data_IF_470488278175
#
_entry.id   IF_470488278175
#
_cell.length_a   1.000
_cell.length_b   1.000
_cell.length_c   1.000
_cell.angle_alpha   90.00
_cell.angle_beta   90.00
_cell.angle_gamma   90.00
#
_symmetry.space_group_name_H-M   'P 1'
#
loop_
_entity.id
_entity.type
_entity.pdbx_description
1 polymer ?
#
# COMPACT_ATOMS: atom_id res chain seq x y z
N UNK A 1 2.78 20.26 19.22
CA UNK A 1 2.57 20.29 17.55
C UNK A 1 3.32 19.73 16.90
N UNK A 2 2.56 18.54 16.50
CA UNK A 2 3.87 17.86 15.64
C UNK A 2 4.07 18.97 14.06
N UNK A 3 5.03 18.96 13.55
CA UNK A 3 5.05 19.31 12.44
C UNK A 3 4.98 18.08 11.10
N UNK A 4 3.80 19.21 10.19
CA UNK A 4 3.91 18.49 8.83
C UNK A 4 5.23 18.46 7.90
N UNK A 5 5.76 17.51 7.43
CA UNK A 5 4.60 15.80 7.68
C UNK A 5 5.17 14.92 9.25
N UNK A 6 4.27 14.42 9.25
CA UNK A 6 4.42 13.94 10.59
C UNK A 6 5.25 12.17 10.78
N UNK A 7 5.55 12.57 9.46
CA UNK A 7 5.83 11.27 8.90
C UNK A 7 8.00 11.50 8.12
N UNK A 8 8.51 10.64 8.27
CA UNK A 8 10.17 10.75 7.67
C UNK A 8 10.32 9.57 7.13
N UNK A 9 11.03 9.81 5.93
CA UNK A 9 12.03 8.76 5.31
C UNK A 9 13.08 8.06 6.28
N UNK A 10 12.93 6.66 6.79
CA UNK A 10 13.87 6.16 7.30
C UNK A 10 14.42 5.00 6.47
N UNK A 11 16.13 4.70 6.73
CA UNK A 11 16.32 3.62 6.08
C UNK A 11 16.83 2.53 7.56
N UNK A 12 16.05 1.90 8.26
CA UNK A 12 16.03 0.99 9.02
C UNK A 12 15.89 -0.10 8.09
N UNK A 13 16.72 -0.93 8.78
CA UNK A 13 15.97 -2.64 8.29
C UNK A 13 14.90 -3.38 8.69
N UNK A 14 14.12 -2.50 9.49
CA UNK A 14 12.88 -3.33 10.44
C UNK A 14 11.95 -2.16 10.00
N UNK A 15 10.71 -3.27 9.80
CA UNK A 15 9.46 -3.02 9.11
C UNK A 15 8.74 -2.78 9.97
N UNK A 16 7.73 -1.95 10.38
CA UNK A 16 6.70 -1.40 11.28
C UNK A 16 5.52 -1.59 11.04
N UNK A 17 4.46 -1.70 12.09
CA UNK A 17 3.27 -0.97 11.24
C UNK A 17 3.53 0.76 11.17
N UNK A 18 2.52 0.91 10.29
CA UNK A 18 2.29 2.07 9.90
C UNK A 18 3.11 2.59 8.81
N UNK A 19 4.34 1.76 8.54
CA UNK A 19 5.24 2.09 7.56
C UNK A 19 4.72 2.29 6.35
N UNK A 20 5.08 3.34 5.29
CA UNK A 20 4.97 3.58 3.96
C UNK A 20 6.12 3.45 2.86
N UNK A 21 5.46 2.43 1.57
CA UNK A 21 5.91 1.68 0.92
C UNK A 21 5.23 2.39 -0.42
N UNK A 22 6.06 2.98 -1.02
CA UNK A 22 5.51 3.22 -2.96
C UNK A 22 5.89 2.58 -3.14
N UNK A 23 5.33 1.88 -4.53
CA UNK A 23 5.26 1.23 -6.02
C UNK A 23 5.98 -0.18 -5.46
N UNK A 24 5.39 -0.49 -4.92
CA UNK A 24 5.11 -1.98 -4.54
C UNK A 24 4.60 -2.77 -5.47
N UNK A 25 5.03 -4.00 -6.40
CA UNK A 25 4.33 -4.55 -7.18
C UNK A 25 3.34 -5.51 -6.98
N UNK A 26 2.64 -5.81 -7.65
CA UNK A 26 1.48 -6.53 -7.28
C UNK A 26 1.00 -7.76 -8.37
N UNK A 27 1.50 -8.95 -8.38
CA UNK A 27 1.08 -9.70 -9.52
C UNK A 27 -0.55 -10.08 -8.90
N UNK A 28 -1.52 -9.81 -9.96
CA UNK A 28 -2.88 -10.17 -9.79
C UNK A 28 -3.19 -11.64 -11.11
N UNK A 29 -2.17 -11.31 -12.03
CA UNK A 29 -2.54 -12.23 -13.23
C UNK A 29 -1.29 -12.78 -13.50
N UNK A 30 -1.34 -14.24 -13.53
CA UNK A 30 -0.19 -15.23 -14.70
C UNK A 30 -0.69 -16.01 -15.81
N UNK A 31 -0.20 -16.12 -16.65
CA UNK A 31 -0.42 -16.77 -18.38
C UNK A 31 0.79 -17.75 -18.35
N UNK A 32 0.88 -18.76 -17.61
CA UNK A 32 2.10 -20.15 -18.11
C UNK A 32 1.75 -20.50 -19.71
N UNK A 33 2.67 -19.80 -20.61
CA UNK A 33 2.21 -20.14 -22.25
C UNK A 33 3.62 -21.75 -21.87
N UNK A 34 4.54 -21.66 -21.74
CA UNK A 34 5.42 -22.96 -21.69
C UNK A 34 6.13 -23.10 -20.16
N UNK A 35 7.06 -24.20 -20.12
CA UNK A 35 8.27 -23.99 -19.08
C UNK A 35 9.63 -23.02 -19.25
N UNK A 36 9.20 -22.13 -20.25
CA UNK A 36 10.70 -20.80 -20.20
C UNK A 36 9.63 -19.66 -20.53
N UNK A 37 8.39 -19.63 -21.01
CA UNK A 37 7.25 -18.31 -20.71
C UNK A 37 6.19 -18.09 -19.89
N UNK A 38 6.45 -17.30 -19.77
CA UNK A 38 4.81 -16.75 -18.33
C UNK A 38 4.57 -14.80 -19.05
N UNK A 39 3.45 -15.23 -19.23
CA UNK A 39 3.15 -13.63 -19.11
C UNK A 39 2.21 -13.25 -17.82
N UNK A 40 2.74 -11.73 -17.42
CA UNK A 40 2.12 -11.27 -15.87
C UNK A 40 1.61 -9.84 -15.97
N UNK A 41 0.48 -10.23 -15.23
CA UNK A 41 0.12 -8.40 -15.17
C UNK A 41 0.67 -7.81 -14.05
N UNK A 42 1.10 -6.76 -13.87
CA UNK A 42 1.46 -6.88 -12.69
C UNK A 42 1.29 -5.23 -12.68
N UNK A 43 0.49 -4.12 -11.48
CA UNK A 43 0.26 -3.40 -11.09
C UNK A 43 1.01 -3.06 -10.17
N UNK A 44 1.06 -1.75 -9.44
CA UNK A 44 2.04 -1.08 -8.63
C UNK A 44 1.44 -0.35 -7.63
N UNK A 45 1.28 -0.64 -6.08
CA UNK A 45 0.84 0.08 -5.12
C UNK A 45 1.91 0.75 -4.15
N UNK A 46 1.16 1.98 -4.25
CA UNK A 46 1.72 2.41 -2.77
C UNK A 46 0.80 1.85 -1.37
N UNK A 47 1.70 1.70 -0.44
CA UNK A 47 0.92 0.67 0.68
C UNK A 47 1.35 0.77 1.97
N UNK A 48 0.58 0.53 3.18
CA UNK A 48 1.12 0.98 4.52
C UNK A 48 1.00 -0.43 5.03
N UNK A 49 1.87 -0.82 6.48
CA UNK A 49 1.84 -2.04 7.08
C UNK A 49 0.99 -1.88 8.04
N UNK A 50 0.32 -3.06 8.20
CA UNK A 50 -0.90 -3.54 8.93
C UNK A 50 -0.83 -4.25 9.83
N UNK A 51 0.38 -5.36 9.72
CA UNK A 51 0.90 -6.13 10.69
C UNK A 51 1.34 -5.53 11.55
N UNK A 52 0.98 -5.74 12.84
CA UNK A 52 1.42 -5.24 14.61
C UNK A 52 2.91 -5.55 14.50
N UNK A 53 3.08 -4.18 14.91
CA UNK A 53 4.62 -4.21 15.41
C UNK A 53 5.93 -5.15 16.21
N UNK A 54 4.80 -5.28 17.18
CA UNK A 54 5.81 -6.60 18.46
C UNK A 54 5.58 -7.78 17.62
N UNK A 55 4.59 -8.46 16.68
CA UNK A 55 4.62 -9.34 15.75
C UNK A 55 5.35 -9.44 14.78
N UNK A 56 6.06 -8.41 14.19
CA UNK A 56 7.22 -7.92 12.76
C UNK A 56 8.06 -8.02 13.63
N UNK A 57 8.53 -7.32 14.62
CA UNK A 57 9.86 -7.26 15.55
C UNK A 57 10.57 -8.36 16.27
N UNK A 58 9.42 -9.59 16.35
CA UNK A 58 9.57 -10.59 16.86
C UNK A 58 9.49 -11.93 16.31
N UNK A 59 9.43 -11.71 14.86
CA UNK A 59 9.25 -12.16 13.59
C UNK A 59 8.53 -13.24 13.87
N UNK A 60 7.13 -12.82 14.60
CA UNK A 60 5.93 -14.26 14.55
C UNK A 60 4.79 -14.23 13.22
N UNK A 61 5.51 -13.72 12.26
CA UNK A 61 4.55 -13.66 11.23
C UNK A 61 5.52 -14.39 9.94
N UNK A 62 5.23 -15.04 8.97
CA UNK A 62 5.97 -15.02 7.84
C UNK A 62 5.49 -14.28 7.04
N UNK A 63 4.57 -13.85 6.94
CA UNK A 63 3.82 -12.88 5.60
C UNK A 63 3.62 -11.61 6.68
N UNK A 64 3.66 -10.67 5.66
CA UNK A 64 3.24 -8.80 6.10
C UNK A 64 1.79 -8.95 5.73
N UNK A 65 0.89 -8.15 6.56
CA UNK A 65 -0.26 -7.23 5.70
C UNK A 65 0.07 -6.13 4.99
N UNK A 66 -0.86 -6.15 3.82
CA UNK A 66 -0.13 -4.43 4.07
C UNK A 66 -1.35 -4.11 2.87
N UNK A 67 -1.56 -3.17 3.07
CA UNK A 67 -3.17 -2.24 2.18
C UNK A 67 -2.67 -0.82 1.41
N UNK A 68 -3.52 -0.90 0.36
CA UNK A 68 -2.77 0.15 -0.40
C UNK A 68 -3.81 1.43 0.18
N UNK A 69 -2.86 2.43 -0.14
CA UNK A 69 -3.62 3.81 0.20
C UNK A 69 -3.47 4.51 -0.99
N UNK A 70 -3.87 6.34 -1.20
CA UNK A 70 -4.10 6.87 -2.03
C UNK A 70 -4.08 8.24 -1.49
N UNK A 71 -4.06 9.13 -2.51
CA UNK A 71 -4.07 10.30 -1.72
C UNK A 71 -5.91 10.92 -1.99
N UNK A 72 -6.11 12.23 -1.18
CA UNK A 72 -7.51 11.87 -1.02
C UNK A 72 -8.16 12.45 -2.75
N UNK A 73 -7.22 13.07 -3.21
CA UNK A 73 -6.87 13.50 -4.92
C UNK A 73 -7.64 11.98 -5.42
N UNK A 74 -6.64 11.38 -5.49
CA UNK A 74 -6.79 10.28 -6.62
C UNK A 74 -8.21 9.32 -6.18
N UNK A 75 -8.41 9.39 -4.93
CA UNK A 75 -9.65 8.58 -4.69
C UNK A 75 -11.04 9.10 -5.53
N UNK A 76 -11.40 10.95 -5.39
CA UNK A 76 -12.13 11.30 -5.68
C UNK A 76 -12.02 11.53 -7.00
N UNK A 77 -10.89 11.15 -7.65
CA UNK A 77 -11.13 10.88 -9.21
C UNK A 77 -11.92 9.09 -9.61
N UNK A 78 -11.31 8.49 -8.68
CA UNK A 78 -12.30 7.18 -9.23
C UNK A 78 -13.05 6.94 -8.46
N UNK A 79 -13.86 7.95 -7.45
CA UNK A 79 -15.45 7.55 -7.27
C UNK A 79 -16.12 8.61 -7.66
N UNK A 80 -16.52 8.77 -8.36
CA UNK A 80 -17.81 10.14 -8.79
C UNK A 80 -18.64 10.21 -8.07
N UNK A 81 -19.29 9.26 -6.79
CA UNK A 81 -20.29 9.80 -6.07
C UNK A 81 -19.32 10.94 -4.92
N UNK A 82 -18.41 10.57 -4.77
CA UNK A 82 -17.73 11.94 -3.98
C UNK A 82 -17.77 13.22 -4.56
N UNK A 83 -17.80 13.69 -6.15
CA UNK A 83 -18.03 14.89 -6.18
C UNK A 83 -19.44 15.25 -6.44
N UNK A 84 -20.67 14.55 -6.01
CA UNK A 84 -21.55 15.23 -6.05
C UNK A 84 -21.85 16.03 -4.83
N UNK A 85 -22.91 17.10 -4.54
CA UNK A 85 -22.80 17.84 -3.60
C UNK A 85 -23.12 16.98 -2.24
N UNK A 86 -23.52 15.59 -1.99
CA UNK A 86 -23.83 15.03 -0.49
C UNK A 86 -22.64 14.72 -0.37
N UNK A 87 -21.30 14.55 -0.69
CA UNK A 87 -19.71 14.26 -0.35
C UNK A 87 -19.25 15.00 0.49
N UNK A 88 -19.24 16.71 -0.07
CA UNK A 88 -18.40 17.46 0.26
C UNK A 88 -18.93 18.11 1.90
N UNK A 89 -19.58 17.51 2.56
CA UNK A 89 -19.90 18.16 3.74
C UNK A 89 -18.89 16.72 4.81
N UNK A 90 -17.70 16.97 4.95
CA UNK A 90 -17.20 16.73 6.72
C UNK A 90 -15.78 17.34 6.79
#
# INVERSE_FOLDING_TARGET
MTNYPWYEIVSDEIILQGDLFENIPFEYSRNIVNKKKATAVIDYYDVIVLSQSCDLVARKLKNVILCPYWTLEEFGQANNTYQSKKGKKN
#
